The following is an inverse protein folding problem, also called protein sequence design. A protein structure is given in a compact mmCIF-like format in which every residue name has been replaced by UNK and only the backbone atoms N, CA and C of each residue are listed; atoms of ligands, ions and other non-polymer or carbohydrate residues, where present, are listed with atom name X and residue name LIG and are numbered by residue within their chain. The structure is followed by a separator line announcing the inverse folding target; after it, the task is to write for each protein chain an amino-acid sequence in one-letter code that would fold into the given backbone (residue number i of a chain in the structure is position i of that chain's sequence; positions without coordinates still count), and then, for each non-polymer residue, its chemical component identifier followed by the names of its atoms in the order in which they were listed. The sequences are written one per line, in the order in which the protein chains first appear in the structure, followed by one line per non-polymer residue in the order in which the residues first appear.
data_IF_310153449769
#
_entry.id   IF_310153449769
#
_cell.length_a   1.000
_cell.length_b   1.000
_cell.length_c   1.000
_cell.angle_alpha   90.00
_cell.angle_beta   90.00
_cell.angle_gamma   90.00
#
_symmetry.space_group_name_H-M   'P 1'
#
loop_
_entity.id
_entity.type
_entity.pdbx_description
1 polymer ?
#
# COMPACT_ATOMS: atom_id res chain seq x y z
N UNK A 1 12.55 -19.54 -1.22
CA UNK A 1 11.94 -18.40 -1.59
C UNK A 1 10.55 -18.96 -0.75
N UNK A 2 9.99 -18.30 -0.09
CA UNK A 2 9.48 -18.42 0.95
C UNK A 2 7.68 -17.89 -0.48
N UNK A 3 6.81 -19.45 -0.84
CA UNK A 3 5.63 -19.63 -1.01
C UNK A 3 4.89 -18.07 -0.43
N UNK A 4 3.56 -17.58 -1.53
CA UNK A 4 3.31 -16.57 -0.66
C UNK A 4 2.04 -17.44 0.14
N UNK A 5 2.02 -17.28 1.40
CA UNK A 5 0.70 -17.42 2.44
C UNK A 5 -0.51 -16.58 2.04
N UNK A 6 -1.69 -17.47 2.41
CA UNK A 6 -2.95 -16.86 2.51
C UNK A 6 -2.60 -15.65 4.01
N UNK A 7 -1.85 -15.77 4.54
CA UNK A 7 -1.45 -15.56 6.17
C UNK A 7 -0.56 -14.43 6.00
N UNK A 8 0.46 -14.00 5.01
CA UNK A 8 1.11 -12.75 5.05
C UNK A 8 0.64 -11.41 4.79
N UNK A 9 1.23 -10.66 4.88
CA UNK A 9 1.17 -8.91 4.90
C UNK A 9 2.20 -8.67 3.80
N UNK A 10 1.57 -8.00 2.72
CA UNK A 10 2.66 -7.49 1.66
C UNK A 10 2.76 -5.97 1.94
N UNK A 11 3.73 -5.61 2.18
CA UNK A 11 4.52 -3.89 1.06
C UNK A 11 5.03 -3.36 0.56
N UNK A 12 4.64 -2.63 -0.20
CA UNK A 12 5.62 -2.21 -1.78
C UNK A 12 5.01 -0.31 -1.66
N UNK A 13 6.12 0.29 -2.40
CA UNK A 13 6.26 1.44 -3.03
C UNK A 13 5.23 1.77 -4.27
N UNK A 14 3.69 2.44 -3.70
CA UNK A 14 2.62 2.17 -4.64
C UNK A 14 2.45 3.68 -5.81
N UNK A 15 4.32 4.37 -5.64
CA UNK A 15 4.19 5.95 -6.40
C UNK A 15 5.27 5.28 -7.29
N UNK A 16 5.54 5.66 -8.99
CA UNK A 16 6.42 5.96 -9.62
C UNK A 16 7.89 6.67 -8.90
N UNK A 17 9.03 5.73 -9.55
CA UNK A 17 10.14 5.58 -8.96
C UNK A 17 10.74 7.34 -9.09
N UNK A 18 11.57 7.87 -8.13
CA UNK A 18 12.15 9.81 -8.74
C UNK A 18 11.19 10.24 -7.49
N UNK A 19 12.11 11.37 -7.45
CA UNK A 19 11.45 12.19 -6.42
C UNK A 19 10.42 13.36 -7.44
N UNK A 20 9.37 13.50 -6.12
CA UNK A 20 7.97 13.94 -6.44
C UNK A 20 7.45 14.61 -5.01
N UNK A 21 5.83 15.44 -5.53
CA UNK A 21 5.20 16.15 -4.00
C UNK A 21 5.50 14.96 -3.03
N UNK A 22 4.74 13.66 -3.12
CA UNK A 22 4.34 12.75 -2.42
C UNK A 22 4.50 11.19 -2.55
N UNK A 23 5.48 10.49 -1.89
CA UNK A 23 5.22 8.91 -2.24
C UNK A 23 4.25 8.79 -1.19
N UNK A 24 3.85 7.34 -2.24
CA UNK A 24 3.14 6.30 -1.65
C UNK A 24 3.38 4.75 -0.86
N UNK A 25 3.36 4.60 0.68
CA UNK A 25 3.51 2.77 0.46
C UNK A 25 2.35 2.57 0.50
N UNK A 26 2.30 0.99 0.80
CA UNK A 26 1.02 0.38 0.46
C UNK A 26 0.81 -0.79 1.24
N UNK A 27 0.38 -1.35 2.18
CA UNK A 27 0.46 -2.44 2.98
C UNK A 27 -0.98 -3.29 2.55
N UNK A 28 -0.69 -4.31 2.65
CA UNK A 28 -2.20 -5.52 2.66
C UNK A 28 -2.16 -6.57 3.41
N UNK A 29 -3.06 -7.24 4.07
CA UNK A 29 -3.17 -8.29 4.70
C UNK A 29 -3.53 -8.34 6.46
N UNK A 30 -3.46 -9.32 6.88
CA UNK A 30 -4.36 -9.35 8.09
C UNK A 30 -3.38 -8.79 9.29
N UNK A 31 -2.34 -8.55 8.95
CA UNK A 31 -1.22 -7.59 10.00
C UNK A 31 -0.73 -6.09 9.70
N UNK A 32 -1.86 -5.86 8.25
CA UNK A 32 -1.46 -4.28 7.47
C UNK A 32 -1.24 -3.16 8.82
N UNK A 33 -2.58 -3.58 9.64
CA UNK A 33 -3.01 -2.25 10.61
C UNK A 33 -2.05 -2.52 11.88
N UNK A 34 -1.32 -3.34 12.37
CA UNK A 34 -0.81 -3.68 13.61
C UNK A 34 0.60 -3.52 13.02
N UNK A 35 1.41 -3.42 11.81
CA UNK A 35 2.63 -3.21 10.95
C UNK A 35 2.45 -1.65 10.82
N UNK A 36 1.63 -0.82 10.48
CA UNK A 36 1.31 0.62 10.49
C UNK A 36 1.71 1.45 11.77
N UNK A 37 1.10 0.43 12.67
CA UNK A 37 0.78 1.12 13.82
C UNK A 37 1.74 1.30 14.75
N UNK A 38 2.79 0.11 14.73
CA UNK A 38 3.94 0.13 15.64
C UNK A 38 5.00 0.95 15.00
N UNK A 39 5.05 1.41 13.48
CA UNK A 39 5.56 2.71 13.22
C UNK A 39 5.00 3.75 13.35
N UNK A 40 4.44 3.79 14.43
CA UNK A 40 3.80 5.26 14.81
C UNK A 40 4.17 5.75 16.20
N UNK A 41 4.32 6.88 16.16
CA UNK A 41 4.61 7.57 17.69
C UNK A 41 4.16 8.50 18.08
N UNK A 42 2.73 8.85 18.93
CA UNK A 42 2.19 7.60 19.10
C UNK A 42 1.39 6.72 17.97
N UNK A 43 1.28 5.68 18.76
CA UNK A 43 0.21 4.60 17.57
C UNK A 43 -1.28 5.62 16.83
N UNK A 44 -1.71 5.26 16.24
CA UNK A 44 -2.82 5.92 15.55
C UNK A 44 -3.90 5.06 16.49
N UNK A 45 -5.33 5.72 16.10
CA UNK A 45 -6.26 4.87 17.12
C UNK A 45 -6.73 4.51 15.46
N UNK A 46 -7.07 3.12 15.84
CA UNK A 46 -7.68 1.73 14.74
C UNK A 46 -8.97 2.63 13.82
N UNK A 47 -8.52 3.27 12.86
CA UNK A 47 -10.39 4.21 12.32
C UNK A 47 -10.84 3.25 11.79
N UNK A 48 -12.31 2.98 12.10
CA UNK A 48 -12.88 2.29 11.42
C UNK A 48 -13.25 2.26 10.13
N UNK A 49 -12.82 3.74 9.05
CA UNK A 49 -12.92 4.24 8.36
C UNK A 49 -11.34 4.87 7.68
N UNK A 50 -11.48 5.73 6.47
CA UNK A 50 -10.62 6.24 6.12
C UNK A 50 -9.85 7.37 7.29
N UNK A 51 -9.30 7.43 7.87
CA UNK A 51 -8.44 8.20 9.14
C UNK A 51 -7.60 8.93 8.07
N UNK A 52 -7.73 10.00 8.73
CA UNK A 52 -6.40 11.38 8.13
C UNK A 52 -5.97 11.26 9.60
N UNK A 53 -4.41 10.91 9.41
CA UNK A 53 -3.91 11.24 10.68
C UNK A 53 -1.85 11.27 10.54
N UNK A 54 -1.93 12.88 10.70
CA UNK A 54 -0.67 13.19 10.83
C UNK A 54 0.42 12.28 11.89
N UNK A 55 1.71 11.38 11.32
CA UNK A 55 2.25 10.63 12.18
C UNK A 55 3.49 10.62 12.66
N UNK A 56 3.74 10.93 13.34
CA UNK A 56 5.28 11.00 13.24
C UNK A 56 5.71 9.28 12.94
N UNK A 57 6.46 8.95 12.21
CA UNK A 57 7.13 7.10 11.77
C UNK A 57 8.32 7.41 12.93
N UNK A 58 8.74 6.02 13.85
CA UNK A 58 9.49 6.23 14.76
C UNK A 58 11.05 6.31 14.98
N UNK A 59 11.75 6.12 15.41
CA UNK A 59 12.84 7.46 15.93
C UNK A 59 14.23 7.35 14.62
N UNK A 60 14.08 6.02 13.98
CA UNK A 60 14.80 6.58 12.86
C UNK A 60 14.97 6.97 12.10
N UNK A 61 13.44 7.21 11.80
CA UNK A 61 12.76 8.11 10.37
C UNK A 61 13.04 9.71 10.97
N UNK A 62 12.78 9.85 12.06
CA UNK A 62 12.53 11.00 12.93
C UNK A 62 10.99 11.38 12.24
N UNK A 63 10.24 12.47 12.98
CA UNK A 63 9.12 13.09 12.81
C UNK A 63 8.80 13.91 11.67
N UNK A 64 7.80 12.87 10.70
CA UNK A 64 8.04 13.18 9.41
C UNK A 64 6.83 13.74 9.27
N UNK A 65 5.76 14.34 8.57
CA UNK A 65 4.79 14.25 7.94
C UNK A 65 4.01 13.53 6.98
N UNK A 66 3.41 12.46 7.96
CA UNK A 66 2.54 11.07 6.77
C UNK A 66 1.55 11.29 7.12
N UNK A 67 0.25 11.21 6.20
CA UNK A 67 -0.88 10.77 6.02
C UNK A 67 -1.25 9.21 6.10
N UNK A 68 -1.80 8.65 6.68
CA UNK A 68 -2.27 7.26 6.88
C UNK A 68 -3.68 7.37 6.54
N UNK A 69 -4.07 6.30 5.32
CA UNK A 69 -4.87 5.95 5.26
C UNK A 69 -5.59 4.64 5.46
N UNK A 70 -6.36 4.08 5.94
CA UNK A 70 -7.01 2.76 6.42
C UNK A 70 -8.27 2.19 5.67
N UNK A 71 -8.22 1.26 5.84
CA UNK A 71 -9.37 0.66 4.62
C UNK A 71 -9.89 -0.92 5.49
N UNK A 72 -10.55 -1.11 6.42
CA UNK A 72 -10.82 -2.44 6.45
C UNK A 72 -11.00 -3.85 5.57
N UNK A 73 -11.18 -4.62 5.85
CA UNK A 73 -11.67 -5.69 5.12
C UNK A 73 -12.88 -5.80 5.40
N UNK A 74 -13.94 -6.01 4.22
CA UNK A 74 -13.82 -6.68 2.85
C UNK A 74 -13.74 -5.10 2.14
N UNK A 75 -13.87 -3.58 2.46
CA UNK A 75 -14.17 -2.40 1.85
C UNK A 75 -12.95 -2.30 1.90
N UNK A 76 -11.92 -2.73 0.68
CA UNK A 76 -10.81 -2.32 0.48
C UNK A 76 -10.76 -2.81 -1.01
N UNK A 77 -9.54 -1.88 -1.72
CA UNK A 77 -8.50 -3.04 -3.11
C UNK A 77 -8.47 -4.47 -3.00
N UNK A 78 -7.72 -4.78 -2.39
CA UNK A 78 -7.44 -5.67 -2.02
C UNK A 78 -8.86 -7.05 -1.42
N UNK A 79 -9.57 -6.48 -0.66
CA UNK A 79 -10.83 -7.16 0.06
C UNK A 79 -9.99 -7.62 1.63
N UNK A 80 -8.77 -7.34 1.69
CA UNK A 80 -8.25 -7.27 3.31
C UNK A 80 -8.01 -6.35 3.47
N UNK A 81 -7.75 -5.98 5.00
CA UNK A 81 -6.81 -5.14 5.38
C UNK A 81 -5.81 -4.35 4.92
N UNK A 82 -5.99 -2.72 4.23
CA UNK A 82 -5.04 -2.38 3.65
C UNK A 82 -4.82 -0.58 4.42
N UNK A 83 -3.21 -0.54 4.26
CA UNK A 83 -2.97 0.45 5.04
C UNK A 83 -1.91 1.47 3.78
N UNK A 84 -2.00 2.41 3.47
CA UNK A 84 -1.63 3.49 2.97
C UNK A 84 -0.90 5.01 3.46
N UNK A 85 0.70 4.70 3.79
CA UNK A 85 1.70 5.43 3.79
C UNK A 85 1.69 6.83 3.43
N UNK A 86 1.33 8.08 3.28
CA UNK A 86 2.05 8.83 2.09
C UNK A 86 2.51 9.97 2.56
N UNK A 87 3.71 10.31 2.25
CA UNK A 87 4.53 10.95 2.33
C UNK A 87 5.24 12.14 1.71
N UNK A 88 6.13 12.87 2.21
CA UNK A 88 6.95 13.53 1.17
C UNK A 88 7.63 12.86 -0.02
N UNK A 89 7.26 13.06 -1.13
CA UNK A 89 8.22 12.07 -2.02
C UNK A 89 9.61 12.15 -2.62
N UNK A 90 10.43 11.62 -1.23
CA UNK A 90 11.85 11.07 -1.51
C UNK A 90 11.76 10.03 -1.29
N UNK A 91 12.61 8.88 -3.21
CA UNK A 91 13.09 7.67 -3.19
C UNK A 91 13.28 7.28 -1.72
N UNK A 92 14.69 7.79 -0.88
CA UNK A 92 15.12 7.04 0.44
C UNK A 92 14.09 7.15 1.26
N UNK A 93 13.32 7.96 1.55
CA UNK A 93 12.26 8.36 2.48
C UNK A 93 11.68 6.57 2.36
N UNK A 94 10.98 6.99 1.01
CA UNK A 94 10.23 5.08 0.52
C UNK A 94 10.86 4.47 1.15
N UNK A 95 11.61 3.98 0.75
CA UNK A 95 12.84 2.79 1.26
C UNK A 95 12.95 2.52 2.55
N UNK A 96 12.84 3.83 2.84
CA UNK A 96 13.15 3.68 4.65
C UNK A 96 11.85 3.36 5.23
N UNK A 97 10.88 3.75 5.04
CA UNK A 97 9.55 3.10 5.22
C UNK A 97 8.90 1.52 4.81
N UNK A 98 9.64 1.42 3.72
CA UNK A 98 9.21 -0.31 3.33
C UNK A 98 10.14 -1.22 4.23
N UNK A 99 11.37 -0.81 4.08
CA UNK A 99 12.50 -1.55 4.89
C UNK A 99 12.04 -1.62 6.60
N UNK A 100 11.40 -0.88 7.07
CA UNK A 100 10.75 -0.83 8.85
C UNK A 100 9.77 -1.72 8.38
N UNK A 101 8.95 -1.62 7.53
CA UNK A 101 7.98 -2.56 7.46
C UNK A 101 8.08 -4.00 6.99
N UNK A 102 9.18 -4.25 6.70
CA UNK A 102 9.81 -5.50 6.31
C UNK A 102 10.61 -6.17 7.44
N UNK A 103 10.73 -5.15 8.18
CA UNK A 103 11.35 -5.48 9.25
C UNK A 103 10.45 -5.68 10.74
N UNK A 104 9.41 -5.08 10.36
CA UNK A 104 7.79 -5.17 11.49
C UNK A 104 7.30 -6.76 10.91
N UNK A 105 7.91 -7.61 9.88
CA UNK A 105 7.27 -8.87 9.61
C UNK A 105 6.50 -8.74 8.12
N UNK A 106 6.28 -7.57 7.74
CA UNK A 106 5.67 -7.57 6.27
C UNK A 106 6.63 -8.43 5.16
N UNK A 107 6.06 -9.14 4.25
CA UNK A 107 6.98 -9.51 2.63
C UNK A 107 7.35 -8.02 1.82
N UNK A 108 7.55 -8.27 0.70
CA UNK A 108 7.81 -7.79 -0.32
C UNK A 108 6.48 -8.27 -1.46
N UNK A 109 5.74 -7.06 -1.64
CA UNK A 109 5.11 -7.38 -2.33
C UNK A 109 5.47 -7.99 -4.29
N UNK A 110 5.24 -9.08 -5.21
CA UNK A 110 5.31 -9.27 -6.17
C UNK A 110 4.85 -8.00 -7.20
N UNK A 111 5.13 -8.42 -8.19
CA UNK A 111 4.44 -7.66 -9.45
C UNK A 111 3.02 -8.13 -9.47
N UNK A 112 2.15 -7.05 -9.52
CA UNK A 112 0.61 -6.93 -9.67
C UNK A 112 0.06 -7.81 -8.38
N UNK A 113 0.58 -8.04 -7.34
CA UNK A 113 0.20 -8.89 -6.04
C UNK A 113 -0.75 -8.60 -5.72
N UNK A 114 -0.80 -7.17 -5.51
CA UNK A 114 -2.32 -6.35 -4.87
C UNK A 114 -3.33 -6.69 -5.49
N UNK A 115 -3.47 -6.57 -7.47
CA UNK A 115 -4.60 -6.69 -8.36
C UNK A 115 -4.75 -8.29 -7.88
N UNK A 116 -4.13 -9.13 -8.21
CA UNK A 116 -3.97 -10.55 -7.95
C UNK A 116 -4.59 -11.05 -6.45
N UNK A 117 -4.52 -10.19 -5.19
CA UNK A 117 -5.10 -10.41 -4.26
C UNK A 117 -6.79 -9.68 -4.33
N UNK A 118 -6.95 -8.78 -5.46
CA UNK A 118 -8.09 -8.31 -5.38
C UNK A 118 -9.27 -9.30 -6.21
N UNK A 119 -8.47 -10.01 -7.13
CA UNK A 119 -9.46 -11.23 -7.86
C UNK A 119 -9.58 -11.87 -7.08
N UNK A 120 -8.83 -12.28 -6.53
CA UNK A 120 -9.08 -13.87 -5.29
C UNK A 120 -9.90 -13.72 -4.26
N UNK A 121 -9.43 -12.35 -3.77
CA UNK A 121 -11.02 -11.98 -3.32
C UNK A 121 -12.36 -11.68 -3.64
N UNK A 122 -12.39 -11.78 -4.78
CA UNK A 122 -13.82 -11.25 -5.35
C UNK A 122 -13.82 -9.82 -6.12
N UNK A 123 -12.78 -8.70 -5.59
CA UNK A 123 -13.19 -7.50 -5.72
C UNK A 123 -13.59 -7.09 -7.22
N UNK A 124 -12.54 -7.85 -8.26
CA UNK A 124 -12.24 -8.00 -9.55
C UNK A 124 -13.02 -9.17 -10.14
N UNK A 125 -13.45 -9.07 -11.47
CA UNK A 125 -13.10 -10.18 -12.31
C UNK A 125 -11.68 -10.29 -13.30
N UNK A 126 -11.56 -11.40 -13.83
CA UNK A 126 -10.38 -11.39 -14.38
C UNK A 126 -10.01 -10.13 -15.59
N UNK A 127 -11.17 -9.58 -16.34
CA UNK A 127 -10.94 -8.93 -17.04
C UNK A 127 -11.05 -7.05 -16.43
N UNK A 128 -11.60 -7.53 -15.59
CA UNK A 128 -11.08 -5.78 -14.94
C UNK A 128 -9.51 -5.82 -14.07
N UNK A 129 -9.38 -6.60 -13.90
CA UNK A 129 -8.03 -7.05 -13.47
C UNK A 129 -7.08 -6.77 -14.42
N UNK A 130 -7.38 -7.52 -15.55
CA UNK A 130 -6.11 -7.12 -16.64
C UNK A 130 -6.75 -5.34 -17.12
N UNK A 131 -7.92 -5.17 -17.12
CA UNK A 131 -7.88 -3.78 -17.27
C UNK A 131 -7.18 -2.72 -16.51
N UNK A 132 -6.72 -3.11 -15.47
CA UNK A 132 -6.42 -2.17 -14.49
C UNK A 132 -4.70 -1.79 -14.69
N UNK A 133 -4.24 -3.34 -15.03
CA UNK A 133 -2.52 -3.42 -15.99
C UNK A 133 -2.78 -2.28 -17.25
N UNK A 134 -3.24 -2.23 -18.05
CA UNK A 134 -3.52 -1.63 -19.10
C UNK A 134 -3.69 -0.26 -18.89
N UNK A 135 -4.63 0.11 -17.92
CA UNK A 135 -4.67 1.15 -17.31
C UNK A 135 -3.60 1.88 -17.23
N UNK A 136 -2.87 1.28 -16.27
CA UNK A 136 -1.23 1.34 -15.66
C UNK A 136 -0.34 1.68 -16.52
N UNK A 137 -0.41 0.75 -17.79
CA UNK A 137 0.95 1.10 -18.82
C UNK A 137 0.30 1.73 -19.91
N UNK A 138 -1.18 2.47 -19.72
CA UNK A 138 -1.41 3.38 -21.27
C UNK A 138 -0.92 4.98 -21.36
N UNK A 139 0.19 5.09 -22.80
CA UNK A 139 0.42 6.10 -22.72
C UNK A 139 -0.36 7.02 -23.64
N UNK A 140 -1.36 8.13 -23.49
CA UNK A 140 -2.40 8.65 -24.42
C UNK A 140 -3.82 8.33 -24.25
N UNK A 141 -4.59 9.34 -24.60
CA UNK A 141 -6.27 9.27 -24.56
C UNK A 141 -6.88 7.96 -25.04
N UNK A 142 -6.20 8.03 -26.25
CA UNK A 142 -7.09 6.06 -26.88
C UNK A 142 -6.43 5.39 -26.11
N UNK A 143 -5.27 5.01 -25.74
CA UNK A 143 -5.19 3.80 -24.93
C UNK A 143 -6.00 3.79 -23.50
N UNK A 144 -5.88 5.45 -22.78
CA UNK A 144 -6.87 5.53 -21.73
C UNK A 144 -8.26 4.91 -21.94
N UNK A 145 -9.09 5.06 -23.35
CA UNK A 145 -10.36 4.67 -23.22
C UNK A 145 -10.74 3.51 -23.65
N UNK A 146 -9.97 2.91 -23.83
CA UNK A 146 -10.14 1.52 -24.55
C UNK A 146 -9.73 0.65 -23.07
N UNK A 147 -9.04 0.98 -21.86
CA UNK A 147 -8.74 0.45 -20.72
C UNK A 147 -10.08 0.93 -19.84
N UNK A 148 -10.89 1.45 -19.71
CA UNK A 148 -12.04 1.67 -19.30
C UNK A 148 -13.66 1.21 -19.82
#
# INVERSE_FOLDING_TARGET
MNSPSRDDTIAAVCTPAGRGLRAAVRVSGPRAFESVRSLCSPPPPRPPHLSYTPVALAPRLGSLPARLLFFEAPRSFTGEEVVEIHMPGSPELAGEVLSALLSAGCRAAGPGEFTRRAFLNGKLDISQAEAVARLAAAEGEAARREAL
#
